data_IF_852488749465
#
_entry.id   IF_852488749465
#
_cell.length_a   1.000
_cell.length_b   1.000
_cell.length_c   1.000
_cell.angle_alpha   90.00
_cell.angle_beta   90.00
_cell.angle_gamma   90.00
#
_symmetry.space_group_name_H-M   'P 1'
#
loop_
_entity.id
_entity.type
_entity.pdbx_description
1 polymer ?
#
# COMPACT_ATOMS: atom_id res chain seq x y z
N UNK A 1 -8.25 11.92 18.82
CA UNK A 1 -8.51 10.81 18.29
C UNK A 1 -9.13 11.21 16.81
N UNK A 2 -8.82 10.45 16.13
CA UNK A 2 -8.95 10.65 14.05
C UNK A 2 -10.24 10.16 14.50
N UNK A 3 -10.96 10.58 13.76
CA UNK A 3 -12.09 9.85 13.16
C UNK A 3 -12.58 9.93 12.03
N UNK A 4 -12.95 8.61 10.65
CA UNK A 4 -13.35 8.40 9.88
C UNK A 4 -14.65 9.06 9.55
N UNK A 5 -14.55 10.05 8.30
CA UNK A 5 -15.83 10.89 7.51
C UNK A 5 -17.07 9.67 7.54
N UNK A 6 -18.20 10.74 7.72
CA UNK A 6 -19.63 9.69 7.87
C UNK A 6 -19.49 9.09 6.41
N UNK A 7 -20.35 7.21 6.63
CA UNK A 7 -20.19 6.59 5.51
C UNK A 7 -19.01 5.91 5.14
N UNK A 8 -18.10 6.33 5.54
CA UNK A 8 -16.69 5.75 5.49
C UNK A 8 -15.92 4.66 6.71
N UNK A 9 -16.44 4.34 7.65
CA UNK A 9 -16.03 3.51 8.47
C UNK A 9 -17.83 2.10 8.53
N UNK A 10 -17.20 1.56 7.38
CA UNK A 10 -18.56 0.63 6.64
C UNK A 10 -17.75 -1.15 7.00
N UNK A 11 -16.85 -0.98 6.68
CA UNK A 11 -16.22 -2.89 6.87
C UNK A 11 -15.90 -3.07 8.27
N UNK A 12 -16.54 -4.27 8.59
CA UNK A 12 -15.89 -4.72 9.96
C UNK A 12 -14.97 -5.88 9.64
N UNK A 13 -14.26 -6.55 10.32
CA UNK A 13 -13.23 -7.97 10.22
C UNK A 13 -14.66 -9.17 9.70
N UNK A 14 -15.54 -9.03 9.77
CA UNK A 14 -16.59 -10.54 9.78
C UNK A 14 -16.78 -9.95 8.47
N UNK A 15 -16.75 -9.08 7.62
CA UNK A 15 -17.21 -8.77 6.47
C UNK A 15 -16.01 -9.35 5.25
N UNK A 16 -15.08 -9.29 6.05
CA UNK A 16 -13.86 -9.82 5.04
C UNK A 16 -13.35 -11.18 4.80
N UNK A 17 -13.31 -11.87 3.19
CA UNK A 17 -13.13 -12.87 3.11
C UNK A 17 -11.77 -13.45 3.29
N UNK A 18 -12.03 -14.54 2.90
CA UNK A 18 -10.88 -15.57 3.74
C UNK A 18 -9.84 -14.95 2.55
N UNK A 19 -8.58 -14.73 3.19
CA UNK A 19 -7.56 -14.33 2.65
C UNK A 19 -6.38 -14.73 2.41
N UNK A 20 -5.52 -15.52 1.55
CA UNK A 20 -4.59 -15.50 0.45
C UNK A 20 -3.39 -15.37 0.93
N UNK A 21 -3.14 -14.18 1.11
CA UNK A 21 -1.99 -13.35 1.04
C UNK A 21 -2.71 -11.79 1.91
N UNK A 22 -2.18 -11.85 3.21
CA UNK A 22 -2.01 -10.02 3.69
C UNK A 22 -0.43 -9.53 3.44
N UNK A 23 -0.32 -8.25 2.78
CA UNK A 23 0.22 -7.67 2.09
C UNK A 23 0.48 -6.45 3.32
N UNK A 24 1.47 -6.57 4.58
CA UNK A 24 1.86 -5.31 5.33
C UNK A 24 3.02 -4.55 4.93
N UNK A 25 2.66 -3.06 4.21
CA UNK A 25 3.82 -2.01 4.05
C UNK A 25 4.80 -1.80 4.99
N UNK A 26 4.52 -1.28 5.93
CA UNK A 26 4.94 -0.81 7.42
C UNK A 26 4.02 -0.94 8.49
N UNK A 27 5.00 -0.42 9.79
CA UNK A 27 3.89 -0.80 11.14
C UNK A 27 3.21 0.19 11.38
N UNK A 28 3.13 1.66 10.63
CA UNK A 28 1.88 2.86 11.43
C UNK A 28 0.69 2.24 11.32
N UNK A 29 -0.06 3.36 12.40
CA UNK A 29 -1.15 2.98 12.63
C UNK A 29 -2.33 2.59 11.89
N UNK A 30 -2.48 3.12 11.08
CA UNK A 30 -3.17 3.26 10.16
C UNK A 30 -2.91 2.19 8.63
N UNK A 31 -1.65 1.86 8.96
CA UNK A 31 -1.63 0.47 8.03
C UNK A 31 -1.27 -0.97 8.93
N UNK A 32 -1.33 -0.83 9.99
CA UNK A 32 -1.19 -1.88 10.62
C UNK A 32 -1.75 -1.84 12.12
N UNK A 33 -3.18 -1.99 11.98
CA UNK A 33 -3.99 -1.62 13.36
C UNK A 33 -4.28 -2.72 13.85
N UNK A 34 -3.86 -2.91 15.28
CA UNK A 34 -3.61 -4.33 16.06
C UNK A 34 -5.19 -4.61 16.20
N UNK A 35 -6.61 -4.09 16.38
CA UNK A 35 -7.45 -4.55 16.59
C UNK A 35 -8.01 -5.41 14.99
N UNK A 36 -8.17 -4.60 13.75
CA UNK A 36 -8.57 -5.43 12.81
C UNK A 36 -7.17 -6.41 12.59
N UNK A 37 -6.09 -6.43 12.69
CA UNK A 37 -5.30 -7.68 11.92
C UNK A 37 -5.79 -8.46 13.83
N UNK A 38 -5.80 -8.93 14.24
CA UNK A 38 -6.67 -9.80 15.51
C UNK A 38 -7.27 -10.20 15.32
N UNK A 39 -8.39 -9.29 14.76
CA UNK A 39 -10.15 -9.76 14.65
C UNK A 39 -10.07 -10.54 13.03
N UNK A 40 -8.72 -10.44 11.99
CA UNK A 40 -9.06 -10.72 10.86
C UNK A 40 -8.12 -12.21 11.04
N UNK A 41 -7.26 -12.79 11.95
CA UNK A 41 -6.23 -13.35 11.65
C UNK A 41 -6.42 -14.51 11.74
N UNK A 42 -7.88 -15.44 11.97
CA UNK A 42 -8.11 -16.90 11.42
C UNK A 42 -8.85 -17.12 10.37
N UNK A 43 -8.73 -15.66 8.95
CA UNK A 43 -9.24 -15.46 7.82
C UNK A 43 -8.12 -15.51 6.93
N UNK A 44 -6.88 -15.46 7.50
CA UNK A 44 -5.31 -15.06 6.43
C UNK A 44 -4.58 -15.84 7.02
N UNK A 45 -4.46 -16.55 5.48
CA UNK A 45 -3.36 -17.83 5.33
C UNK A 45 -1.88 -17.53 5.34
N UNK A 46 -1.29 -16.27 4.91
CA UNK A 46 0.43 -15.81 5.08
C UNK A 46 0.02 -14.79 4.71
N UNK A 47 0.92 -13.97 5.56
CA UNK A 47 1.15 -12.82 5.80
C UNK A 47 3.12 -12.50 5.34
N UNK A 48 2.96 -11.59 4.18
CA UNK A 48 3.92 -11.04 3.84
C UNK A 48 4.40 -9.50 4.31
N UNK A 49 6.08 -9.47 5.06
CA UNK A 49 5.72 -7.80 5.50
C UNK A 49 7.58 -8.18 5.12
N UNK A 50 7.59 -6.64 5.52
CA UNK A 50 8.99 -5.88 5.73
C UNK A 50 9.93 -6.54 7.33
N UNK A 51 11.01 -6.41 7.48
CA UNK A 51 12.03 -6.80 8.10
C UNK A 51 11.50 -6.24 9.70
N UNK A 52 11.13 -6.98 10.83
CA UNK A 52 10.98 -6.17 11.86
C UNK A 52 9.15 -6.46 12.03
N UNK A 53 8.46 -6.13 11.50
CA UNK A 53 7.35 -6.62 11.17
C UNK A 53 6.77 -7.80 12.03
N UNK A 54 7.42 -8.85 11.44
CA UNK A 54 7.19 -10.30 12.37
C UNK A 54 7.24 -9.86 13.48
N UNK A 55 8.09 -9.24 14.27
CA UNK A 55 7.81 -9.50 15.92
C UNK A 55 6.53 -9.22 16.72
N UNK A 56 5.93 -7.61 16.13
CA UNK A 56 4.37 -7.66 16.20
C UNK A 56 3.40 -8.49 15.61
N UNK A 57 3.51 -9.02 14.75
CA UNK A 57 2.94 -10.46 14.26
C UNK A 57 2.82 -11.62 15.35
N UNK A 58 4.12 -11.97 15.74
CA UNK A 58 4.20 -13.09 16.67
C UNK A 58 3.46 -12.47 18.51
N UNK A 59 3.85 -11.21 18.19
CA UNK A 59 3.66 -10.49 19.63
C UNK A 59 1.87 -10.83 19.50
N UNK A 60 0.92 -10.26 18.52
CA UNK A 60 -0.22 -10.72 18.58
C UNK A 60 -0.66 -11.72 18.08
N UNK A 61 -0.23 -13.09 18.19
CA UNK A 61 -0.61 -14.15 18.29
C UNK A 61 -0.15 -15.18 16.64
N UNK A 62 -0.22 -14.39 15.81
CA UNK A 62 -0.10 -14.89 14.08
C UNK A 62 0.73 -16.60 14.46
N UNK A 63 0.73 -17.50 14.01
CA UNK A 63 1.53 -18.27 13.79
C UNK A 63 2.36 -18.21 13.37
N UNK A 64 3.86 -18.27 13.37
CA UNK A 64 5.19 -18.36 12.84
C UNK A 64 5.33 -19.01 11.22
N UNK A 65 4.96 -19.79 10.89
CA UNK A 65 4.60 -20.66 9.35
C UNK A 65 3.51 -19.70 8.82
N UNK A 66 2.48 -18.65 9.08
CA UNK A 66 2.42 -18.06 8.27
C UNK A 66 2.89 -16.61 7.78
N UNK A 67 4.09 -16.19 8.54
CA UNK A 67 4.93 -15.32 8.12
C UNK A 67 5.75 -15.02 7.60
N UNK A 68 6.04 -14.49 6.49
CA UNK A 68 7.38 -14.17 5.83
C UNK A 68 7.56 -13.02 5.65
N UNK A 69 8.63 -12.63 6.34
CA UNK A 69 9.33 -11.47 6.38
C UNK A 69 10.79 -11.22 5.48
N UNK A 70 10.52 -9.90 4.88
CA UNK A 70 11.05 -9.97 3.62
C UNK A 70 12.28 -8.39 4.00
N UNK A 71 13.35 -8.78 3.40
CA UNK A 71 14.46 -7.32 3.42
C UNK A 71 14.02 -6.60 2.03
N UNK A 72 14.70 -5.42 1.64
CA UNK A 72 14.66 -5.02 0.53
C UNK A 72 15.28 -5.86 -1.15
N UNK A 73 14.28 -5.93 -1.89
CA UNK A 73 15.02 -6.62 -3.10
C UNK A 73 14.87 -8.42 -2.76
N UNK A 74 14.60 -8.53 -1.44
CA UNK A 74 14.08 -10.04 -1.61
C UNK A 74 12.99 -10.76 -2.61
N UNK A 75 12.63 -11.74 -3.30
CA UNK A 75 11.55 -12.62 -3.65
C UNK A 75 11.20 -13.62 -2.66
N UNK A 76 10.18 -13.50 -2.78
CA UNK A 76 9.24 -14.82 -2.01
C UNK A 76 8.12 -15.41 -3.31
N UNK A 77 8.48 -16.93 -3.38
CA UNK A 77 7.12 -17.78 -4.09
C UNK A 77 5.99 -18.43 -2.45
N UNK A 78 5.57 -17.45 -1.96
CA UNK A 78 4.82 -17.48 -0.78
C UNK A 78 3.65 -18.78 -0.66
N UNK A 79 2.83 -19.47 -1.91
CA UNK A 79 1.93 -20.23 -1.71
C UNK A 79 2.05 -21.06 -3.28
N UNK A 80 2.72 -20.63 -4.31
CA UNK A 80 3.07 -21.45 -5.30
C UNK A 80 3.95 -21.10 -6.27
N UNK A 81 4.46 -21.63 -6.98
CA UNK A 81 5.36 -21.10 -8.27
C UNK A 81 4.83 -19.88 -9.25
N UNK A 82 3.28 -19.85 -9.53
CA UNK A 82 2.86 -18.81 -10.22
C UNK A 82 2.99 -18.00 -9.54
N UNK A 83 3.08 -17.48 -8.55
CA UNK A 83 3.10 -16.04 -7.43
C UNK A 83 4.02 -15.84 -6.49
N UNK A 84 4.91 -14.73 -7.46
CA UNK A 84 5.95 -14.17 -6.81
C UNK A 84 5.79 -12.89 -6.56
N UNK A 85 6.60 -12.88 -5.00
CA UNK A 85 6.66 -11.76 -4.30
C UNK A 85 7.60 -10.78 -4.28
N UNK A 86 8.02 -9.71 -4.78
CA UNK A 86 9.29 -8.97 -4.42
C UNK A 86 9.04 -7.87 -3.33
N UNK A 87 9.57 -7.25 -2.14
CA UNK A 87 10.10 -6.72 -1.16
C UNK A 87 10.87 -5.08 -2.36
N UNK A 88 10.33 -3.94 -1.90
CA UNK A 88 10.67 -2.73 -2.93
C UNK A 88 11.29 -2.02 -1.83
N UNK A 89 11.89 -1.14 -1.86
CA UNK A 89 12.07 0.49 -1.50
C UNK A 89 11.01 1.22 -1.55
N UNK A 90 10.69 1.64 -0.50
CA UNK A 90 9.91 2.96 -0.47
C UNK A 90 10.32 4.17 -0.12
N UNK A 91 10.59 5.38 -0.11
CA UNK A 91 10.62 6.61 0.36
C UNK A 91 9.45 7.08 1.47
N UNK A 92 10.26 6.45 2.64
CA UNK A 92 8.89 6.53 3.64
C UNK A 92 9.63 6.17 4.69
N UNK A 93 9.24 5.80 6.25
CA UNK A 93 9.82 5.73 7.59
C UNK A 93 8.75 4.40 8.09
N UNK A 94 10.04 4.71 9.65
CA UNK A 94 8.84 3.64 10.36
C UNK A 94 8.77 4.59 11.62
N UNK A 95 7.78 4.32 12.77
CA UNK A 95 8.00 4.91 14.22
C UNK A 95 6.11 4.28 14.35
N UNK A 96 6.32 3.71 15.47
CA UNK A 96 5.42 3.65 16.20
C UNK A 96 5.81 3.28 17.94
N UNK A 97 4.37 4.20 18.58
CA UNK A 97 4.58 4.15 19.74
C UNK A 97 5.79 4.91 20.00
N UNK A 98 6.29 4.44 21.26
CA UNK A 98 7.30 5.11 22.33
C UNK A 98 8.64 4.25 21.66
N UNK A 99 8.76 3.60 20.49
CA UNK A 99 9.86 2.60 19.58
C UNK A 99 11.04 3.91 19.05
N UNK A 100 11.96 3.48 19.29
CA UNK A 100 12.50 4.60 18.11
C UNK A 100 12.37 4.30 16.86
N UNK A 101 12.82 5.36 16.17
CA UNK A 101 12.35 5.42 14.74
C UNK A 101 12.90 4.48 13.94
N UNK A 102 12.66 4.25 13.01
CA UNK A 102 12.93 3.07 11.95
C UNK A 102 13.70 2.19 12.24
N UNK A 103 12.99 1.19 13.38
CA UNK A 103 13.26 0.08 14.13
C UNK A 103 12.25 -0.86 13.45
N UNK A 104 12.01 -1.01 12.30
CA UNK A 104 11.30 -1.76 11.10
C UNK A 104 11.33 -1.06 10.03
N UNK A 105 12.00 -2.07 8.73
CA UNK A 105 11.73 -1.97 7.70
C UNK A 105 10.38 -1.05 7.15
N UNK A 106 10.21 -0.66 5.66
CA UNK A 106 8.85 0.03 5.52
C UNK A 106 9.00 -0.25 3.46
N UNK A 107 8.32 -0.74 2.56
CA UNK A 107 8.30 -1.27 1.75
C UNK A 107 6.96 -0.89 0.64
N UNK A 108 7.11 -1.10 0.08
CA UNK A 108 6.72 -1.24 -1.23
C UNK A 108 6.56 -2.51 -1.84
N UNK A 109 5.86 -3.47 -2.50
CA UNK A 109 5.75 -5.17 -3.11
C UNK A 109 5.27 -4.90 -4.70
N UNK A 110 6.33 -5.27 -5.22
CA UNK A 110 5.60 -6.24 -6.53
C UNK A 110 5.11 -7.78 -6.63
N UNK A 111 4.00 -7.73 -6.90
CA UNK A 111 3.41 -8.85 -6.93
C UNK A 111 3.10 -9.54 -8.30
N UNK A 112 3.95 -10.53 -9.02
CA UNK A 112 3.48 -11.12 -9.91
C UNK A 112 2.65 -12.13 -9.76
N UNK A 113 1.72 -12.40 -10.80
CA UNK A 113 1.08 -13.54 -11.23
C UNK A 113 0.06 -13.96 -12.35
N UNK A 114 0.45 -15.40 -12.60
CA UNK A 114 -0.08 -15.62 -13.80
C UNK A 114 0.44 -14.56 -14.96
N UNK A 115 1.88 -13.86 -14.90
CA UNK A 115 1.83 -12.78 -16.36
C UNK A 115 1.18 -11.81 -16.24
N UNK A 116 0.97 -11.08 -15.26
CA UNK A 116 0.43 -9.95 -14.30
C UNK A 116 0.99 -9.40 -13.68
N UNK A 117 0.83 -8.27 -13.19
CA UNK A 117 2.10 -7.38 -12.35
C UNK A 117 1.08 -6.31 -11.42
N UNK A 118 1.06 -6.74 -10.26
CA UNK A 118 0.71 -5.66 -9.45
C UNK A 118 1.85 -4.56 -8.88
N UNK A 119 1.74 -3.67 -8.57
CA UNK A 119 2.37 -2.54 -7.61
C UNK A 119 1.36 -2.62 -6.50
N UNK A 120 2.23 -2.59 -5.23
CA UNK A 120 1.31 -2.45 -4.04
C UNK A 120 2.54 -1.01 -3.50
N UNK A 121 2.68 0.11 -3.76
CA UNK A 121 3.41 1.56 -3.14
C UNK A 121 3.87 1.31 -1.78
N UNK A 122 2.60 1.67 -0.91
CA UNK A 122 2.63 1.87 0.69
C UNK A 122 2.60 3.34 0.63
N UNK A 123 2.98 3.81 1.62
CA UNK A 123 2.89 5.21 1.49
C UNK A 123 4.43 5.96 1.20
N UNK A 124 4.69 6.72 0.71
CA UNK A 124 5.91 7.34 0.28
C UNK A 124 6.02 8.14 -0.64
N UNK A 125 6.86 9.32 -0.68
CA UNK A 125 6.93 10.49 -1.88
C UNK A 125 8.01 10.26 -2.91
N UNK A 126 7.55 10.55 -3.76
CA UNK A 126 8.01 10.42 -5.38
C UNK A 126 9.83 10.32 -5.29
N UNK A 127 10.51 9.43 -5.83
CA UNK A 127 11.83 9.44 -6.13
C UNK A 127 12.06 8.50 -7.53
N UNK A 128 13.23 8.56 -8.04
CA UNK A 128 13.54 7.49 -9.10
C UNK A 128 13.51 6.20 -8.94
N UNK A 129 12.99 5.83 -8.04
CA UNK A 129 12.69 4.46 -7.83
C UNK A 129 11.49 3.65 -8.31
N UNK A 130 10.60 4.46 -8.73
CA UNK A 130 9.62 3.97 -9.54
C UNK A 130 10.18 4.27 -11.43
N UNK A 131 11.19 4.56 -11.48
CA UNK A 131 11.87 4.40 -13.04
C UNK A 131 12.74 2.75 -12.71
N UNK A 132 13.09 3.00 -11.38
CA UNK A 132 13.89 1.72 -11.41
C UNK A 132 13.26 0.64 -11.39
N UNK A 133 11.84 0.57 -11.01
CA UNK A 133 11.13 -0.58 -10.62
C UNK A 133 10.43 -0.99 -12.31
N UNK A 134 9.74 0.10 -12.99
CA UNK A 134 9.63 0.05 -14.35
C UNK A 134 11.07 -0.63 -14.92
N UNK A 135 12.22 -0.58 -14.93
CA UNK A 135 13.25 -0.71 -15.67
C UNK A 135 13.70 -2.05 -15.14
N UNK A 136 13.28 -2.65 -13.86
CA UNK A 136 13.15 -4.07 -13.83
C UNK A 136 12.42 -5.15 -13.91
N UNK A 137 10.87 -4.32 -13.73
CA UNK A 137 9.68 -5.43 -14.07
C UNK A 137 8.84 -5.00 -15.04
N UNK A 138 9.42 -4.13 -15.85
CA UNK A 138 8.62 -3.32 -17.22
C UNK A 138 7.16 -2.99 -16.96
N UNK A 139 6.57 -2.81 -17.66
CA UNK A 139 4.73 -2.10 -17.46
C UNK A 139 4.01 -2.83 -16.36
N UNK A 140 3.40 -2.15 -15.67
CA UNK A 140 2.95 -2.74 -14.21
C UNK A 140 1.28 -2.84 -15.21
N UNK A 141 0.67 -3.87 -14.68
CA UNK A 141 -0.95 -3.80 -14.93
C UNK A 141 -1.76 -2.98 -14.27
N UNK A 142 -1.23 -2.72 -12.82
CA UNK A 142 -2.15 -2.22 -12.19
C UNK A 142 -1.34 -1.72 -10.90
N UNK A 143 -1.34 -0.16 -10.45
CA UNK A 143 -0.26 0.42 -9.23
C UNK A 143 -1.89 0.93 -8.09
N UNK A 144 -1.16 0.31 -7.11
CA UNK A 144 -1.59 1.06 -5.80
C UNK A 144 -0.94 2.31 -5.62
N UNK A 145 -1.16 3.36 -5.58
CA UNK A 145 -0.52 4.43 -5.54
C UNK A 145 -1.12 5.42 -4.09
N UNK A 146 -0.57 6.03 -3.36
CA UNK A 146 -0.63 6.63 -2.42
C UNK A 146 -0.72 7.71 -2.86
N UNK A 147 -1.85 8.53 -2.93
CA UNK A 147 -2.56 10.13 -3.44
C UNK A 147 -3.56 10.94 -2.14
N UNK A 148 -2.65 11.36 -0.74
CA UNK A 148 -3.18 11.92 -0.41
C UNK A 148 -2.53 12.01 1.15
N UNK A 149 -3.04 13.14 2.08
CA UNK A 149 -2.41 13.39 3.37
C UNK A 149 -1.02 13.81 3.12
N UNK A 150 -0.52 14.82 2.17
CA UNK A 150 0.47 15.53 2.13
C UNK A 150 0.36 16.85 2.11
N UNK A 151 1.53 17.15 2.29
CA UNK A 151 2.12 18.30 2.80
C UNK A 151 3.46 18.76 2.60
N UNK A 152 3.68 20.23 2.23
CA UNK A 152 5.05 20.44 1.90
C UNK A 152 6.16 20.27 2.74
N UNK A 153 5.47 20.50 4.23
CA UNK A 153 5.90 19.87 5.44
C UNK A 153 6.69 18.42 5.25
N UNK A 154 6.52 17.14 5.02
CA UNK A 154 6.70 16.08 4.58
C UNK A 154 6.73 15.52 3.20
N UNK A 155 6.99 16.54 2.29
CA UNK A 155 6.96 15.87 1.18
C UNK A 155 7.50 14.71 0.57
N UNK A 156 8.96 14.56 1.71
CA UNK A 156 9.61 12.95 0.97
C UNK A 156 9.13 11.81 1.43
N UNK A 157 8.04 12.20 2.11
CA UNK A 157 7.12 10.69 2.97
C UNK A 157 5.90 10.62 2.06
N UNK A 158 5.27 11.73 1.97
CA UNK A 158 3.75 11.49 1.23
C UNK A 158 3.95 12.05 -0.01
N UNK A 159 3.44 11.44 -1.22
CA UNK A 159 3.03 11.70 -2.70
C UNK A 159 2.61 12.90 -2.87
N UNK A 160 2.93 14.18 -3.12
CA UNK A 160 2.71 15.38 -3.53
C UNK A 160 1.31 15.37 -4.80
N UNK A 161 0.74 16.18 -5.29
CA UNK A 161 -0.02 15.99 -5.97
C UNK A 161 1.21 16.37 -7.34
N UNK A 162 1.51 16.91 -7.65
CA UNK A 162 2.58 16.84 -9.09
C UNK A 162 3.78 15.81 -8.90
N UNK A 163 3.56 15.09 -7.92
CA UNK A 163 4.82 14.19 -7.86
C UNK A 163 3.78 12.96 -8.10
N UNK A 164 2.47 12.57 -8.33
CA UNK A 164 1.93 11.52 -8.36
C UNK A 164 1.45 10.85 -9.77
N UNK A 165 1.79 12.12 -10.70
CA UNK A 165 2.23 11.96 -12.29
C UNK A 165 3.40 11.43 -12.84
N UNK A 166 4.08 12.18 -12.18
CA UNK A 166 5.83 11.41 -12.11
C UNK A 166 5.49 9.89 -12.14
N UNK A 167 5.46 9.70 -10.49
CA UNK A 167 5.39 8.17 -10.15
C UNK A 167 4.44 7.28 -11.12
N UNK A 168 2.97 7.73 -11.86
CA UNK A 168 2.32 7.07 -12.93
C UNK A 168 3.49 6.59 -14.03
N UNK A 169 4.04 7.87 -14.83
CA UNK A 169 4.37 7.80 -16.17
C UNK A 169 5.75 7.28 -15.37
N UNK A 170 6.77 7.45 -15.01
CA UNK A 170 7.80 6.58 -14.45
C UNK A 170 8.03 4.83 -13.99
N UNK A 171 6.43 4.54 -13.35
CA UNK A 171 5.94 3.11 -13.65
C UNK A 171 5.81 2.83 -14.85
N UNK A 172 4.81 3.43 -15.31
CA UNK A 172 4.02 3.05 -16.91
C UNK A 172 3.32 2.03 -16.45
N UNK A 173 2.46 2.32 -15.26
CA UNK A 173 1.09 1.93 -14.88
C UNK A 173 0.37 2.05 -15.79
N UNK A 174 -0.60 0.29 -16.24
CA UNK A 174 -1.68 0.59 -17.61
C UNK A 174 -3.07 1.20 -16.71
N UNK A 175 -3.56 0.67 -15.34
CA UNK A 175 -4.46 0.90 -14.49
C UNK A 175 -3.46 1.53 -12.97
N UNK A 176 -4.28 2.67 -13.06
CA UNK A 176 -4.43 3.03 -11.30
C UNK A 176 -5.43 2.90 -10.44
N UNK A 177 -4.80 2.82 -9.11
CA UNK A 177 -6.09 2.75 -7.84
C UNK A 177 -5.00 3.56 -6.64
N UNK A 178 -5.68 4.78 -6.56
CA UNK A 178 -5.33 5.64 -5.83
C UNK A 178 -6.04 5.34 -4.18
N UNK A 179 -4.88 5.65 -3.17
CA UNK A 179 -5.20 4.86 -1.69
C UNK A 179 -4.66 6.05 -0.82
N UNK A 180 -4.80 6.10 0.42
CA UNK A 180 -4.84 7.02 1.40
C UNK A 180 -5.32 8.23 1.65
N UNK A 181 -6.53 8.39 0.89
CA UNK A 181 -7.38 9.44 0.94
C UNK A 181 -8.78 9.02 1.43
N UNK A 182 -9.61 10.10 1.41
CA UNK A 182 -11.44 10.34 1.91
C UNK A 182 -11.49 9.00 2.67
N UNK A 183 -11.15 8.90 3.67
CA UNK A 183 -11.33 8.36 5.15
C UNK A 183 -11.04 8.78 6.45
N UNK A 184 -9.91 9.32 6.87
CA UNK A 184 -9.42 10.57 7.13
C UNK A 184 -8.77 11.92 7.04
N UNK A 185 -8.51 12.59 7.98
CA UNK A 185 -8.30 13.92 7.69
C UNK A 185 -6.99 13.83 8.22
N UNK A 186 -6.07 13.99 7.64
CA UNK A 186 -4.47 13.80 8.35
C UNK A 186 -3.78 15.14 8.42
N UNK A 187 -3.97 15.40 7.21
CA UNK A 187 -3.16 16.78 6.22
C UNK A 187 -4.06 18.05 6.07
N UNK A 188 -3.85 19.14 5.76
CA UNK A 188 -4.81 20.19 5.81
C UNK A 188 -5.31 20.59 4.04
N UNK A 189 -4.89 19.67 3.01
CA UNK A 189 -5.23 19.43 1.82
C UNK A 189 -7.05 19.62 2.00
N UNK A 190 -7.58 20.05 0.57
CA UNK A 190 -9.69 19.72 0.91
C UNK A 190 -9.36 18.01 0.52
N UNK A 191 -10.51 17.41 1.51
CA UNK A 191 -10.55 15.96 0.85
C UNK A 191 -11.01 15.93 -0.41
N UNK A 192 -11.29 16.37 -1.21
CA UNK A 192 -11.90 16.08 -3.48
C UNK A 192 -10.49 16.30 -3.59
N UNK A 193 -9.76 16.65 -3.59
CA UNK A 193 -8.18 17.37 -4.13
C UNK A 193 -7.36 16.06 -4.71
N UNK A 194 -7.58 14.61 -4.03
CA UNK A 194 -6.75 13.67 -4.63
C UNK A 194 -7.50 13.03 -5.35
N UNK A 195 -8.38 12.87 -5.31
CA UNK A 195 -9.58 12.46 -6.42
C UNK A 195 -9.57 13.07 -8.05
N UNK A 196 -9.52 14.29 -7.93
CA UNK A 196 -9.91 15.23 -8.50
C UNK A 196 -8.19 15.33 -9.88
N UNK A 197 -7.11 15.27 -8.50
CA UNK A 197 -5.64 15.33 -9.50
C UNK A 197 -5.53 14.18 -10.17
N UNK A 198 -6.04 12.86 -9.47
CA UNK A 198 -6.08 11.46 -10.13
C UNK A 198 -6.84 11.57 -11.53
N UNK A 199 -8.00 12.14 -11.21
CA UNK A 199 -8.58 12.04 -12.98
C UNK A 199 -8.02 12.83 -13.43
N UNK A 200 -7.82 13.82 -13.27
CA UNK A 200 -7.16 14.52 -13.75
C UNK A 200 -5.18 14.29 -14.94
N UNK A 201 -4.84 13.75 -14.29
CA UNK A 201 -3.40 12.85 -14.72
C UNK A 201 -4.05 11.78 -15.62
N UNK A 202 -4.89 10.88 -15.30
CA UNK A 202 -5.31 9.70 -15.79
C UNK A 202 -6.34 10.31 -17.28
N UNK A 203 -6.70 11.23 -16.84
CA UNK A 203 -7.58 11.60 -18.53
C UNK A 203 -6.76 12.42 -19.68
N UNK A 204 -5.36 13.09 -18.90
CA UNK A 204 -4.44 13.74 -19.77
C UNK A 204 -3.76 12.67 -20.37
N UNK A 205 -3.25 11.69 -19.82
CA UNK A 205 -2.41 10.50 -20.32
C UNK A 205 -3.41 9.42 -20.83
N UNK A 206 -3.97 9.22 -21.04
CA UNK A 206 -5.38 8.08 -21.10
C UNK A 206 -5.55 6.75 -20.54
N UNK A 207 -4.78 6.87 -18.92
CA UNK A 207 -4.81 5.71 -18.49
C UNK A 207 -5.66 5.26 -17.54
N UNK A 208 -5.91 4.46 -17.12
CA UNK A 208 -7.66 3.88 -16.31
C UNK A 208 -7.36 4.15 -14.97
N UNK A 209 -8.27 4.57 -14.77
CA UNK A 209 -8.30 5.23 -12.98
C UNK A 209 -9.23 3.87 -12.68
N UNK A 210 -8.75 3.17 -11.43
CA UNK A 210 -9.77 2.26 -11.27
C UNK A 210 -10.88 3.18 -10.21
N UNK A 211 -11.92 3.47 -10.16
CA UNK A 211 -12.80 4.11 -9.41
C UNK A 211 -13.31 3.03 -8.30
N UNK A 212 -12.75 3.20 -7.29
CA UNK A 212 -13.85 2.16 -6.09
C UNK A 212 -14.24 2.86 -4.66
N UNK A 213 -15.72 3.27 -5.17
CA UNK A 213 -15.92 4.38 -3.89
C UNK A 213 -16.26 3.15 -2.75
N UNK A 214 -16.12 3.81 -1.58
CA UNK A 214 -15.65 2.78 -0.53
C UNK A 214 -17.16 2.47 -0.15
N UNK A 215 -17.47 0.91 -0.23
CA UNK A 215 -18.54 0.14 0.13
C UNK A 215 -19.29 -0.36 -1.63
N UNK A 216 -18.05 -0.37 -2.19
CA UNK A 216 -18.57 -1.08 -3.93
C UNK A 216 -17.63 -1.57 -4.38
N UNK A 217 -18.17 -2.87 -4.72
CA UNK A 217 -16.96 -4.16 -5.69
C UNK A 217 -17.13 -3.39 -7.19
N UNK A 218 -15.55 -3.10 -7.34
CA UNK A 218 -15.53 -3.25 -8.56
C UNK A 218 -14.61 -4.53 -9.65
N UNK A 219 -14.94 -4.55 -10.63
CA UNK A 219 -14.45 -5.74 -11.65
C UNK A 219 -13.60 -4.96 -12.45
N UNK A 220 -12.40 -5.78 -12.78
CA UNK A 220 -11.03 -5.15 -13.72
C UNK A 220 -10.77 -6.38 -14.47
#
# INVERSE_FOLDING_TARGET
MLRAFRGTDIYRPDDMPDIDILVITHEHWDHMDYATLRDICQKVKHVVCPLGIADYLRYWHYPEEMITEMDWYEQSSVTNDNLQITCLPARHFSNRLLAKRNQTLWASFMVEYNGKKVYIGGDGGYDKRFREIHDRFGTVDLAFLENGQYNANWRYIHTMPEDLEKAILDLQAEQVFTVHHDKFALAMHPWQEPDSTARHIVDKYGIKLLDAPIGYVQQY
#
